data_IF_918472710810
#
_entry.id   IF_918472710810
#
_cell.length_a   1.000
_cell.length_b   1.000
_cell.length_c   1.000
_cell.angle_alpha   90.00
_cell.angle_beta   90.00
_cell.angle_gamma   90.00
#
_symmetry.space_group_name_H-M   'P 1'
#
loop_
_entity.id
_entity.type
_entity.pdbx_description
1 polymer ?
#
# COMPACT_ATOMS: atom_id res chain seq x y z
N UNK A 1 4.12 -5.18 -8.18
CA UNK A 1 2.96 -5.54 -7.65
C UNK A 1 3.23 -6.49 -7.41
N UNK A 2 1.83 -7.55 -6.64
CA UNK A 2 2.21 -8.95 -6.60
C UNK A 2 0.61 -9.41 -6.41
N UNK A 3 0.93 -10.83 -7.03
CA UNK A 3 -0.78 -11.16 -6.69
C UNK A 3 -0.94 -12.39 -5.88
N UNK A 4 -1.36 -13.33 -5.79
CA UNK A 4 -1.78 -14.34 -5.07
C UNK A 4 -0.91 -15.66 -5.86
N UNK A 5 -0.58 -16.76 -5.14
CA UNK A 5 0.49 -17.65 -5.47
C UNK A 5 -0.55 -18.84 -6.88
N UNK A 6 -1.94 -18.59 -6.96
CA UNK A 6 -3.48 -19.14 -7.83
C UNK A 6 -3.35 -18.23 -9.10
N UNK A 7 -2.45 -16.89 -9.37
CA UNK A 7 -2.74 -15.73 -10.53
C UNK A 7 -4.09 -15.13 -9.88
N UNK A 8 -5.37 -15.61 -9.37
CA UNK A 8 -6.53 -15.15 -9.36
C UNK A 8 -6.60 -13.91 -8.51
N UNK A 9 -7.50 -13.07 -9.20
CA UNK A 9 -7.24 -11.83 -8.71
C UNK A 9 -6.20 -10.22 -9.04
N UNK A 10 -4.87 -11.30 -9.77
CA UNK A 10 -3.86 -10.41 -10.15
C UNK A 10 -4.25 -8.96 -10.59
N UNK A 11 -3.87 -7.78 -9.75
CA UNK A 11 -4.15 -6.24 -10.32
C UNK A 11 -5.00 -5.84 -10.42
N UNK A 12 -6.43 -6.43 -9.52
CA UNK A 12 -7.76 -6.32 -9.57
C UNK A 12 -8.45 -6.60 -8.12
N UNK A 13 -9.49 -5.25 -8.03
CA UNK A 13 -9.86 -5.43 -6.98
C UNK A 13 -10.62 -6.48 -5.88
N UNK A 14 -10.75 -7.52 -6.70
CA UNK A 14 -11.08 -9.02 -5.62
C UNK A 14 -9.85 -8.75 -4.68
N UNK A 15 -8.24 -9.02 -4.88
CA UNK A 15 -7.05 -9.15 -4.07
C UNK A 15 -7.35 -8.94 -2.97
N UNK A 16 -8.37 -7.71 -2.67
CA UNK A 16 -8.25 -7.08 -1.27
C UNK A 16 -9.05 -7.91 -0.11
N UNK A 17 -9.67 -9.19 -1.11
CA UNK A 17 -10.69 -9.84 -0.09
C UNK A 17 -9.60 -11.16 0.09
N UNK A 18 -8.50 -11.14 -0.57
CA UNK A 18 -7.87 -12.25 -0.03
C UNK A 18 -7.00 -12.48 0.87
N UNK A 19 -6.55 -13.79 1.67
CA UNK A 19 -5.22 -14.20 2.77
C UNK A 19 -3.77 -13.67 2.71
N UNK A 20 -4.01 -13.33 1.47
CA UNK A 20 -2.49 -12.52 0.98
C UNK A 20 -2.59 -11.19 0.98
N UNK A 21 -3.38 -10.48 0.34
CA UNK A 21 -3.52 -9.20 1.04
C UNK A 21 -3.91 -8.83 2.33
N UNK A 22 -4.26 -9.66 2.92
CA UNK A 22 -4.24 -9.34 4.36
C UNK A 22 -3.37 -9.35 5.55
N UNK A 23 -2.61 -10.48 4.70
CA UNK A 23 -1.29 -10.25 4.99
C UNK A 23 -0.04 -9.36 5.33
N UNK A 24 -0.24 -8.57 3.55
CA UNK A 24 0.70 -8.08 3.13
C UNK A 24 -0.08 -6.56 4.17
N UNK A 25 -0.92 -5.96 4.16
CA UNK A 25 -1.26 -4.99 5.50
C UNK A 25 -1.14 -5.03 6.74
N UNK A 26 -1.12 -6.16 7.20
CA UNK A 26 -0.66 -6.85 8.65
C UNK A 26 0.89 -6.70 8.51
N UNK A 27 1.65 -7.22 8.03
CA UNK A 27 2.94 -7.45 7.68
C UNK A 27 3.88 -6.59 6.87
N UNK A 28 3.67 -6.23 5.93
CA UNK A 28 4.37 -5.34 4.53
C UNK A 28 5.48 -5.09 5.66
N UNK A 29 4.99 -3.54 6.61
CA UNK A 29 6.23 -2.88 7.04
C UNK A 29 7.31 -3.54 8.18
N UNK A 30 7.56 -4.64 8.03
CA UNK A 30 8.31 -5.38 9.16
C UNK A 30 9.12 -6.17 8.08
N UNK A 31 9.03 -5.58 6.83
CA UNK A 31 10.12 -6.15 6.03
C UNK A 31 10.37 -4.44 5.05
N UNK A 32 9.93 -3.55 5.67
CA UNK A 32 10.34 -2.61 4.50
C UNK A 32 9.25 -1.77 3.67
N UNK A 33 7.77 -2.67 2.78
CA UNK A 33 7.12 -2.30 2.65
C UNK A 33 6.03 -1.64 3.04
N UNK A 34 5.75 -0.81 1.95
CA UNK A 34 3.97 0.06 2.36
C UNK A 34 2.99 -0.54 1.24
N UNK A 35 1.90 -0.77 1.42
CA UNK A 35 0.36 -0.61 0.71
C UNK A 35 0.47 0.79 0.11
N UNK A 36 1.03 0.94 -1.45
CA UNK A 36 1.38 2.35 -1.70
C UNK A 36 0.05 3.44 -1.94
N UNK A 37 -0.91 2.51 -2.20
CA UNK A 37 -2.43 3.34 -2.40
C UNK A 37 -2.99 2.89 -1.79
N UNK A 38 -3.45 3.30 -0.48
CA UNK A 38 -4.37 2.81 0.14
C UNK A 38 -5.65 3.04 0.37
N UNK A 39 -6.99 2.36 0.60
CA UNK A 39 -8.37 3.09 0.71
C UNK A 39 -8.11 4.66 1.50
N UNK A 40 -9.29 5.05 0.84
CA UNK A 40 -9.44 6.21 1.24
C UNK A 40 -8.53 7.93 1.10
N UNK A 41 -7.04 7.16 0.47
CA UNK A 41 -6.39 8.33 0.28
C UNK A 41 -6.23 8.68 -1.21
N UNK A 42 -7.32 8.57 -1.65
CA UNK A 42 -7.01 8.49 -3.41
C UNK A 42 -6.80 10.31 -3.88
N UNK A 43 -7.84 11.25 -2.57
CA UNK A 43 -7.22 12.38 -2.98
C UNK A 43 -5.78 12.75 -2.75
N UNK A 44 -4.68 12.50 -1.70
CA UNK A 44 -3.81 12.71 -1.41
C UNK A 44 -3.16 11.78 -2.50
N UNK A 45 -2.79 10.65 -2.83
CA UNK A 45 -1.66 9.99 -3.95
C UNK A 45 -2.21 10.19 -5.39
N UNK A 46 -3.66 10.82 -5.92
CA UNK A 46 -3.68 10.50 -7.14
C UNK A 46 -4.04 8.97 -7.77
N UNK A 47 -3.99 8.27 -6.92
CA UNK A 47 -4.45 6.96 -7.64
C UNK A 47 -5.87 5.80 -6.84
N UNK A 48 -6.26 5.07 -7.35
CA UNK A 48 -7.35 4.20 -6.36
C UNK A 48 -6.45 3.70 -5.71
N UNK A 49 -7.60 2.91 -4.82
CA UNK A 49 -7.29 1.78 -3.62
C UNK A 49 -6.68 0.64 -4.45
N UNK A 50 -4.98 -0.02 -4.49
CA UNK A 50 -4.37 -0.88 -5.52
C UNK A 50 -3.72 -2.18 -4.50
N UNK A 51 -4.08 -3.34 -3.60
CA UNK A 51 -3.87 -3.75 -2.19
C UNK A 51 -2.47 -4.70 -2.69
N UNK A 52 -2.35 -4.58 -4.18
CA UNK A 52 -1.51 -5.47 -4.95
C UNK A 52 -0.12 -4.51 -4.99
N UNK A 53 -0.35 -3.16 -4.62
CA UNK A 53 0.88 -2.63 -5.04
C UNK A 53 1.36 -2.27 -3.57
N UNK A 54 2.63 -2.72 -3.87
CA UNK A 54 3.58 -2.55 -2.58
C UNK A 54 5.18 -1.93 -2.66
N UNK A 55 5.44 -0.89 -2.33
CA UNK A 55 6.46 -0.44 -2.23
C UNK A 55 7.20 -0.47 -1.44
N UNK A 56 8.59 -0.33 -1.92
CA UNK A 56 9.74 -0.48 -0.32
C UNK A 56 10.56 0.84 0.07
N UNK A 57 10.58 1.13 0.91
CA UNK A 57 10.66 2.42 1.45
C UNK A 57 11.97 2.43 2.77
N UNK A 58 12.21 1.29 3.00
CA UNK A 58 13.18 1.00 4.23
C UNK A 58 12.45 0.20 5.26
N UNK A 59 12.46 -0.35 6.53
CA UNK A 59 11.99 -1.05 7.63
C UNK A 59 11.53 0.56 8.45
N UNK A 60 12.56 1.08 8.73
CA UNK A 60 12.32 1.89 9.90
C UNK A 60 11.19 2.94 9.21
N UNK A 61 10.97 3.36 8.28
CA UNK A 61 10.14 4.05 7.28
C UNK A 61 8.88 3.52 7.28
N UNK A 62 8.33 2.10 6.57
CA UNK A 62 7.94 1.62 6.61
C UNK A 62 6.55 1.99 7.96
N UNK A 63 7.64 1.34 9.26
CA UNK A 63 6.84 1.18 10.69
C UNK A 63 6.40 2.62 10.78
N UNK A 64 7.02 3.33 10.45
CA UNK A 64 6.22 4.87 10.88
C UNK A 64 5.20 5.25 10.20
N UNK A 65 5.31 4.68 8.50
CA UNK A 65 4.21 5.07 7.75
C UNK A 65 2.80 4.50 8.22
N UNK A 66 3.16 3.38 8.87
CA UNK A 66 1.79 2.43 9.29
C UNK A 66 1.69 2.71 10.79
N UNK A 67 2.60 3.03 11.39
CA UNK A 67 2.00 3.26 12.70
C UNK A 67 0.98 4.86 12.43
N UNK A 68 1.23 5.62 11.72
CA UNK A 68 0.51 6.97 11.69
C UNK A 68 -0.66 6.61 10.48
N UNK A 69 -0.66 5.87 10.06
CA UNK A 69 -1.51 5.61 8.74
C UNK A 69 -1.45 6.47 7.61
N UNK A 70 -0.25 6.50 7.40
CA UNK A 70 0.11 7.57 6.27
C UNK A 70 0.12 7.43 4.92
N UNK A 71 0.34 8.18 4.06
CA UNK A 71 1.27 7.88 2.36
C UNK A 71 2.17 7.49 2.45
N UNK A 72 2.72 7.91 1.53
CA UNK A 72 4.29 8.32 1.41
C UNK A 72 4.53 9.79 0.86
N UNK A 73 3.31 10.21 0.09
CA UNK A 73 3.49 11.40 0.38
C UNK A 73 2.91 12.49 1.62
N UNK A 74 2.14 11.58 2.45
CA UNK A 74 2.29 12.37 3.93
C UNK A 74 3.42 12.44 4.76
N UNK A 75 4.00 11.41 4.46
CA UNK A 75 5.75 11.16 5.43
C UNK A 75 6.35 11.81 4.36
N UNK A 76 6.57 12.18 3.71
CA UNK A 76 7.57 13.43 2.43
C UNK A 76 7.41 14.51 2.79
N UNK A 77 5.66 14.69 3.28
CA UNK A 77 5.48 16.89 2.99
C UNK A 77 5.31 17.29 2.08
N UNK A 78 4.95 16.01 1.10
CA UNK A 78 4.55 16.24 -0.04
C UNK A 78 2.79 16.64 -0.59
N UNK A 79 2.20 17.42 -0.59
CA UNK A 79 0.59 17.42 -1.08
C UNK A 79 -0.05 18.43 -1.56
N UNK A 80 -0.92 18.23 -2.64
CA UNK A 80 -1.23 16.60 -3.21
C UNK A 80 -0.41 16.49 -4.14
N UNK A 81 -0.48 15.51 -4.57
CA UNK A 81 -0.33 15.15 -6.51
C UNK A 81 -1.38 15.52 -7.06
N UNK A 82 -1.08 16.78 -7.48
CA UNK A 82 -2.15 17.47 -8.80
C UNK A 82 -2.11 16.78 -9.80
N UNK A 83 -3.51 15.92 -10.16
CA UNK A 83 -3.71 15.48 -11.76
C UNK A 83 -3.62 16.40 -12.78
#
# INVERSE_FOLDING_TARGET
DVSSSTGKCAATSCFANTKEAKWLEKNSSNYGFIIRYPKGKEQITGYKYEPWHIRYVGVTTAKQIKKRNLTLEEYLNVYPVSK
#
